data_IF_552584297913
#
_entry.id   IF_552584297913
#
_cell.length_a   1.000
_cell.length_b   1.000
_cell.length_c   1.000
_cell.angle_alpha   90.00
_cell.angle_beta   90.00
_cell.angle_gamma   90.00
#
_symmetry.space_group_name_H-M   'P 1'
#
loop_
_entity.id
_entity.type
_entity.pdbx_description
1 polymer ?
#
# COMPACT_ATOMS: atom_id res chain seq x y z
N UNK A 1 -11.29 25.77 71.36
CA UNK A 1 -10.83 24.44 70.38
C UNK A 1 -11.48 24.62 69.23
N UNK A 2 -10.58 24.35 68.03
CA UNK A 2 -11.14 25.00 67.04
C UNK A 2 -11.90 24.52 65.86
N UNK A 3 -12.55 25.60 65.58
CA UNK A 3 -13.45 25.81 64.02
C UNK A 3 -12.83 25.46 63.29
N UNK A 4 -11.79 24.07 62.30
CA UNK A 4 -11.70 24.03 61.35
C UNK A 4 -12.38 24.57 59.81
N UNK A 5 -12.05 25.19 59.38
CA UNK A 5 -12.82 26.42 58.24
C UNK A 5 -12.09 25.51 57.12
N UNK A 6 -13.71 24.40 56.34
CA UNK A 6 -13.38 23.83 55.41
C UNK A 6 -13.01 24.81 54.06
N UNK A 7 -11.92 24.61 53.67
CA UNK A 7 -11.40 25.42 52.23
C UNK A 7 -11.49 24.29 50.98
N UNK A 8 -12.55 24.62 50.63
CA UNK A 8 -13.28 24.08 49.55
C UNK A 8 -12.09 24.87 48.29
N UNK A 9 -11.23 23.75 48.11
CA UNK A 9 -10.54 23.76 46.76
C UNK A 9 -10.98 24.08 45.51
N UNK A 10 -11.34 24.87 44.94
CA UNK A 10 -11.93 25.17 43.52
C UNK A 10 -11.02 24.73 42.22
N UNK A 11 -11.35 23.65 41.33
CA UNK A 11 -10.23 23.27 40.68
C UNK A 11 -10.28 24.20 39.25
N UNK A 12 -9.04 25.29 39.61
CA UNK A 12 -8.60 25.89 38.41
C UNK A 12 -8.51 24.90 37.37
N UNK A 13 -9.15 24.93 36.28
CA UNK A 13 -9.08 24.18 34.82
C UNK A 13 -8.90 25.40 34.06
N UNK A 14 -7.60 25.54 34.03
CA UNK A 14 -7.27 26.83 32.77
C UNK A 14 -7.19 26.38 31.55
N UNK A 15 -8.42 26.61 31.29
CA UNK A 15 -8.62 25.95 29.69
C UNK A 15 -7.82 26.79 28.63
N UNK A 16 -7.14 26.29 27.72
CA UNK A 16 -6.17 26.99 26.63
C UNK A 16 -6.85 28.06 25.95
N UNK A 17 -6.91 29.38 26.17
CA UNK A 17 -7.93 30.12 25.50
C UNK A 17 -6.64 30.42 24.13
N UNK A 18 -7.35 29.76 23.26
CA UNK A 18 -6.56 29.86 21.88
C UNK A 18 -7.55 30.89 21.64
N UNK A 19 -6.89 32.02 20.58
CA UNK A 19 -7.81 33.16 19.87
C UNK A 19 -8.83 32.25 18.81
N UNK A 20 -9.82 32.58 18.17
CA UNK A 20 -10.76 31.88 16.90
C UNK A 20 -9.52 31.96 15.65
N UNK A 21 -8.55 32.58 15.30
CA UNK A 21 -8.15 33.01 14.34
C UNK A 21 -6.79 32.03 14.59
N UNK A 22 -6.49 31.93 15.50
CA UNK A 22 -5.10 30.89 16.26
C UNK A 22 -5.68 29.06 15.57
N UNK A 23 -6.74 29.30 16.20
CA UNK A 23 -7.68 27.74 16.07
C UNK A 23 -7.56 27.40 14.47
N UNK A 24 -8.01 28.35 13.83
CA UNK A 24 -8.47 28.09 12.41
C UNK A 24 -7.13 28.24 11.57
N UNK A 25 -6.04 28.70 12.03
CA UNK A 25 -4.48 28.95 11.53
C UNK A 25 -4.43 26.72 12.04
N UNK A 26 -4.77 26.74 13.34
CA UNK A 26 -3.87 25.24 13.74
C UNK A 26 -4.69 24.12 12.82
N UNK A 27 -5.92 24.47 12.34
CA UNK A 27 -6.59 23.27 12.35
C UNK A 27 -6.30 23.74 10.28
N UNK A 28 -6.39 24.25 9.70
CA UNK A 28 -5.91 24.17 8.27
C UNK A 28 -4.39 23.82 7.91
N UNK A 29 -3.25 23.86 8.85
CA UNK A 29 -1.84 23.12 9.59
C UNK A 29 -2.03 22.15 9.32
N UNK A 30 -3.47 21.47 10.08
CA UNK A 30 -3.13 19.71 10.14
C UNK A 30 -3.88 19.48 9.42
N UNK A 31 -4.61 19.98 8.33
CA UNK A 31 -5.55 19.56 7.53
C UNK A 31 -4.38 19.41 6.21
N UNK A 32 -3.70 20.40 6.15
CA UNK A 32 -2.30 20.04 5.14
C UNK A 32 -1.71 19.23 5.65
N UNK A 33 -1.03 18.80 6.88
CA UNK A 33 -0.24 17.40 7.36
C UNK A 33 -0.91 16.32 6.85
N UNK A 34 -2.01 16.22 7.35
CA UNK A 34 -2.95 14.88 6.90
C UNK A 34 -2.91 14.61 5.46
N UNK A 35 -3.17 15.42 5.01
CA UNK A 35 -4.00 15.21 3.04
C UNK A 35 -3.10 14.13 2.74
N UNK A 36 -1.17 14.38 2.48
CA UNK A 36 -0.50 13.57 1.85
C UNK A 36 -1.04 11.75 2.18
N UNK A 37 -0.80 11.73 3.79
CA UNK A 37 -0.67 10.63 3.87
C UNK A 37 -2.62 10.29 4.01
N UNK A 38 -3.27 10.65 4.51
CA UNK A 38 -4.66 10.74 3.81
C UNK A 38 -4.47 10.05 1.94
N UNK A 39 -4.18 10.67 1.57
CA UNK A 39 -4.34 10.62 -0.04
C UNK A 39 -3.30 9.34 -0.25
N UNK A 40 -2.45 8.88 0.60
CA UNK A 40 -1.75 7.97 -0.44
C UNK A 40 -2.48 6.79 0.28
N UNK A 41 -2.98 6.57 1.55
CA UNK A 41 -3.51 5.54 2.37
C UNK A 41 -5.32 5.09 1.38
N UNK A 42 -5.63 6.24 1.05
CA UNK A 42 -6.74 5.79 0.03
C UNK A 42 -6.37 5.47 -1.20
N UNK A 43 -5.59 5.77 -2.27
CA UNK A 43 -4.86 5.59 -3.34
C UNK A 43 -4.79 3.69 -2.88
N UNK A 44 -3.20 4.01 -2.47
CA UNK A 44 -3.51 2.01 -2.27
C UNK A 44 -4.64 1.24 -1.58
N UNK A 45 -5.68 2.03 -0.85
CA UNK A 45 -6.93 1.26 -0.81
C UNK A 45 -7.80 0.83 -1.46
N UNK A 46 -7.62 1.65 -2.52
CA UNK A 46 -8.15 1.39 -4.17
C UNK A 46 -7.97 0.24 -4.78
N UNK A 47 -5.89 0.50 -5.08
CA UNK A 47 -5.43 -0.80 -5.65
C UNK A 47 -5.58 -2.11 -5.19
N UNK A 48 -5.34 -2.20 -3.84
CA UNK A 48 -5.57 -3.46 -3.11
C UNK A 48 -6.98 -3.82 -3.30
N UNK A 49 -8.35 -2.97 -2.93
CA UNK A 49 -9.42 -3.65 -3.12
C UNK A 49 -9.64 -4.02 -4.66
N UNK A 50 -9.01 -3.46 -5.58
CA UNK A 50 -9.41 -3.77 -7.05
C UNK A 50 -8.50 -5.05 -7.16
N UNK A 51 -7.44 -5.41 -6.64
CA UNK A 51 -6.46 -6.82 -6.01
C UNK A 51 -7.39 -8.10 -5.55
N UNK A 52 -8.18 -7.43 -4.52
CA UNK A 52 -9.19 -8.43 -4.13
C UNK A 52 -10.20 -8.59 -4.87
N UNK A 53 -10.93 -7.64 -5.93
CA UNK A 53 -11.68 -8.14 -6.66
C UNK A 53 -11.15 -9.23 -7.83
N UNK A 54 -9.97 -8.85 -8.28
CA UNK A 54 -9.74 -9.98 -9.02
C UNK A 54 -9.28 -11.56 -8.52
N UNK A 55 -9.40 -11.35 -7.18
CA UNK A 55 -9.29 -12.81 -6.39
C UNK A 55 -7.77 -13.06 -5.96
N UNK A 56 -7.12 -11.57 -6.35
CA UNK A 56 -4.87 -11.70 -6.17
C UNK A 56 -4.99 -11.29 -4.74
N UNK A 57 -3.99 -11.84 -4.42
CA UNK A 57 -3.48 -11.39 -3.31
C UNK A 57 -2.20 -10.08 -2.94
N UNK A 58 -2.63 -9.53 -1.83
CA UNK A 58 -1.18 -8.43 -1.48
C UNK A 58 -0.36 -8.94 -0.50
N UNK A 59 0.57 -8.77 -0.20
CA UNK A 59 1.69 -9.02 0.26
C UNK A 59 2.17 -7.28 0.91
N UNK A 60 2.37 -7.38 2.49
CA UNK A 60 2.56 -5.40 2.93
C UNK A 60 4.23 -5.82 3.20
N UNK A 61 5.04 -4.80 3.21
CA UNK A 61 6.17 -4.29 3.57
C UNK A 61 6.65 -5.18 4.69
N UNK A 62 5.67 -4.86 6.10
CA UNK A 62 6.11 -5.05 7.05
C UNK A 62 6.54 -6.68 7.70
N UNK A 63 5.68 -7.49 6.39
CA UNK A 63 6.17 -8.94 5.89
C UNK A 63 7.31 -9.60 5.73
N UNK A 64 7.91 -8.52 5.04
CA UNK A 64 9.10 -8.92 4.36
C UNK A 64 10.26 -8.06 4.75
N UNK A 65 11.33 -9.11 5.71
CA UNK A 65 13.14 -8.62 6.12
C UNK A 65 13.94 -8.95 5.24
N UNK A 66 14.24 -7.38 4.81
CA UNK A 66 14.92 -7.52 3.89
C UNK A 66 16.60 -8.12 4.39
N UNK A 67 16.69 -7.75 5.08
CA UNK A 67 17.99 -8.43 5.65
C UNK A 67 18.66 -9.27 5.88
N UNK A 68 17.00 -10.52 6.05
CA UNK A 68 17.27 -11.89 5.69
C UNK A 68 16.73 -12.68 4.87
N UNK A 69 16.14 -11.59 3.46
CA UNK A 69 15.37 -12.25 2.19
C UNK A 69 14.60 -12.94 2.60
N UNK A 70 13.75 -13.06 3.69
CA UNK A 70 12.50 -13.61 4.39
C UNK A 70 11.20 -13.50 4.49
N UNK A 71 10.66 -13.77 4.40
CA UNK A 71 8.68 -13.53 4.74
C UNK A 71 8.87 -13.89 6.29
N UNK A 72 8.79 -12.97 7.00
CA UNK A 72 7.98 -12.45 8.18
C UNK A 72 6.18 -13.08 8.45
N UNK A 73 6.31 -14.56 8.19
CA UNK A 73 4.84 -15.05 8.56
C UNK A 73 3.94 -14.80 9.77
N UNK A 74 4.84 -14.43 10.97
CA UNK A 74 4.35 -14.05 12.12
C UNK A 74 4.60 -12.54 12.53
N UNK A 75 4.91 -11.62 11.36
CA UNK A 75 5.22 -10.04 11.74
C UNK A 75 3.73 -9.80 12.03
N UNK A 76 3.77 -8.82 13.08
CA UNK A 76 2.75 -8.21 13.69
C UNK A 76 3.09 -6.72 13.69
N UNK A 77 1.95 -5.48 12.89
CA UNK A 77 2.18 -4.16 13.52
C UNK A 77 2.38 -3.73 14.51
N UNK A 78 3.15 -3.17 15.09
CA UNK A 78 3.06 -2.18 16.73
C UNK A 78 2.55 -1.32 16.48
N UNK A 79 1.31 -1.39 16.10
CA UNK A 79 -0.02 -0.43 16.06
C UNK A 79 -0.99 -1.13 16.60
N UNK A 80 -2.28 -0.76 17.86
CA UNK A 80 -3.49 -1.36 18.49
C UNK A 80 -4.11 -1.69 16.74
N UNK A 81 -5.27 -2.76 17.27
CA UNK A 81 -5.96 -3.44 16.22
C UNK A 81 -7.35 -2.18 16.30
N UNK A 82 -7.96 -1.84 17.37
CA UNK A 82 -9.07 -0.89 17.49
C UNK A 82 -8.50 -0.08 16.20
N UNK A 83 -7.18 0.60 16.01
CA UNK A 83 -6.90 1.77 15.45
C UNK A 83 -6.83 1.40 13.77
N UNK A 84 -6.01 0.48 13.60
CA UNK A 84 -5.91 -0.18 12.17
C UNK A 84 -7.65 -0.37 11.96
N UNK A 85 -8.31 -0.91 12.43
CA UNK A 85 -9.98 -1.15 12.07
C UNK A 85 -10.60 0.25 11.65
N UNK A 86 -10.41 1.22 13.10
CA UNK A 86 -11.03 2.60 12.04
C UNK A 86 -10.06 3.33 11.73
N UNK A 87 -9.41 3.17 11.12
CA UNK A 87 -8.70 4.37 9.84
C UNK A 87 -7.73 3.43 8.31
N UNK A 88 -7.99 2.02 8.58
CA UNK A 88 -6.99 1.49 7.78
C UNK A 88 -6.00 0.81 7.91
N UNK A 89 -5.27 0.04 7.17
CA UNK A 89 -4.40 -0.71 7.39
C UNK A 89 -3.38 -0.09 6.30
N UNK A 90 -4.00 0.79 5.19
CA UNK A 90 -3.01 1.74 4.25
C UNK A 90 -2.40 2.76 5.19
N UNK A 91 -2.79 3.26 6.29
CA UNK A 91 -2.30 4.42 6.75
C UNK A 91 -0.84 3.77 7.52
N UNK A 92 -0.54 2.47 7.89
CA UNK A 92 0.41 2.21 8.52
C UNK A 92 1.70 1.36 8.18
N UNK A 93 1.07 0.89 6.83
CA UNK A 93 2.11 0.03 5.67
C UNK A 93 1.97 0.16 4.68
N UNK A 94 2.77 -0.18 3.64
CA UNK A 94 2.53 -0.19 2.50
C UNK A 94 2.46 -1.39 1.92
N UNK A 95 1.83 -1.85 0.53
CA UNK A 95 1.94 -3.30 0.20
C UNK A 95 2.58 -2.97 -1.24
N UNK A 96 3.84 -3.59 -1.11
CA UNK A 96 5.06 -4.61 -1.50
C UNK A 96 5.03 -5.29 -3.07
N UNK A 97 4.09 -6.54 -2.18
CA UNK A 97 3.90 -8.10 -3.28
C UNK A 97 2.03 -7.96 -3.77
N UNK A 98 2.30 -7.80 -5.08
CA UNK A 98 0.85 -8.57 -5.22
C UNK A 98 1.04 -9.55 -6.37
N UNK A 99 0.18 -10.60 -5.94
CA UNK A 99 -0.05 -12.09 -6.74
C UNK A 99 -1.38 -12.15 -7.93
N UNK A 100 -1.74 -12.19 -8.81
CA UNK A 100 -2.57 -12.69 -9.55
C UNK A 100 -2.52 -14.04 -10.06
N UNK A 101 -3.36 -14.92 -9.31
CA UNK A 101 -3.01 -16.23 -9.78
C UNK A 101 -4.80 -17.10 -10.00
N UNK A 102 -5.90 -16.10 -9.76
CA UNK A 102 -7.38 -16.40 -9.58
C UNK A 102 -8.14 -16.17 -10.68
N UNK A 103 -8.14 -15.38 -11.26
CA UNK A 103 -8.65 -14.63 -12.46
C UNK A 103 -8.25 -13.89 -13.79
N UNK A 104 -8.89 -13.83 -15.02
CA UNK A 104 -8.42 -13.08 -16.12
C UNK A 104 -7.79 -11.88 -15.49
N UNK A 105 -7.23 -11.36 -16.27
CA UNK A 105 -6.62 -9.40 -16.05
C UNK A 105 -6.79 -9.11 -17.21
N UNK A 106 -7.69 -7.88 -16.97
CA UNK A 106 -7.88 -7.09 -17.97
C UNK A 106 -7.31 -5.94 -18.66
N UNK A 107 -7.10 -5.29 -17.03
CA UNK A 107 -6.49 -3.69 -16.96
C UNK A 107 -5.65 -3.97 -16.05
N UNK A 108 -4.34 -3.33 -15.87
CA UNK A 108 -3.18 -3.45 -15.01
C UNK A 108 -3.30 -1.92 -14.37
N UNK A 109 -4.16 -0.46 -15.00
CA UNK A 109 -4.16 0.45 -14.69
C UNK A 109 -4.46 1.22 -13.18
N UNK A 110 -5.37 0.07 -12.05
CA UNK A 110 -5.30 0.03 -11.21
C UNK A 110 -4.17 -0.40 -10.03
N UNK A 111 -3.08 -0.87 -10.90
CA UNK A 111 -1.79 -1.05 -9.86
C UNK A 111 -1.16 0.00 -9.52
N UNK A 112 -1.28 1.43 -10.29
CA UNK A 112 -0.47 2.44 -10.31
C UNK A 112 -0.71 2.97 -8.95
N UNK A 113 -1.53 2.74 -8.34
CA UNK A 113 -1.86 2.91 -7.21
C UNK A 113 -1.28 1.96 -5.77
N UNK A 114 -0.69 1.43 -5.90
CA UNK A 114 0.37 1.00 -5.22
C UNK A 114 1.74 1.12 -5.13
N UNK A 115 1.84 2.63 -5.22
CA UNK A 115 3.01 3.36 -5.27
C UNK A 115 4.74 2.63 -5.55
N UNK A 116 4.36 1.90 -3.88
CA UNK A 116 5.51 0.90 -3.25
C UNK A 116 5.24 0.13 -3.67
N UNK A 117 4.59 -0.54 -4.80
CA UNK A 117 4.67 -2.26 -4.94
C UNK A 117 6.21 -2.39 -5.87
N UNK A 118 7.16 -3.43 -5.39
CA UNK A 118 8.21 -3.94 -5.63
C UNK A 118 8.41 -5.33 -6.45
N UNK A 119 7.10 -6.25 -6.09
CA UNK A 119 6.78 -7.50 -6.39
C UNK A 119 5.80 -7.68 -7.10
N UNK A 120 5.10 -7.70 -8.63
CA UNK A 120 4.40 -8.42 -9.25
C UNK A 120 4.24 -9.69 -9.60
N UNK A 121 3.77 -10.80 -9.59
CA UNK A 121 3.42 -11.81 -10.04
C UNK A 121 2.06 -12.48 -10.55
N UNK A 122 2.01 -12.65 -12.08
CA UNK A 122 0.63 -13.09 -12.84
C UNK A 122 0.96 -14.92 -13.02
N UNK A 123 0.36 -15.27 -12.29
CA UNK A 123 0.35 -16.92 -12.11
C UNK A 123 -1.00 -17.63 -13.17
N UNK A 124 -1.59 -16.54 -14.14
CA UNK A 124 -2.45 -17.13 -15.08
C UNK A 124 -2.72 -16.66 -16.44
N UNK A 125 -3.46 -17.48 -17.43
CA UNK A 125 -3.09 -16.70 -18.64
C UNK A 125 -3.86 -15.40 -18.86
N UNK A 126 -2.66 -14.94 -20.03
CA UNK A 126 -3.17 -13.42 -20.49
C UNK A 126 -3.60 -13.63 -21.24
N UNK A 127 -4.57 -12.22 -21.29
CA UNK A 127 -4.96 -12.18 -22.87
C UNK A 127 -4.07 -11.59 -23.69
N UNK A 128 -3.84 -12.09 -25.31
CA UNK A 128 -3.46 -11.52 -26.23
C UNK A 128 -3.83 -9.86 -26.14
N UNK A 129 -2.39 -8.97 -26.30
CA UNK A 129 -2.90 -7.59 -26.15
C UNK A 129 -3.27 -7.33 -24.43
N UNK A 130 -2.68 -7.50 -23.94
CA UNK A 130 -2.82 -7.19 -22.13
C UNK A 130 -1.77 -5.51 -22.23
N UNK A 131 -2.41 -4.62 -22.25
CA UNK A 131 -1.33 -3.59 -21.96
C UNK A 131 -0.59 -3.22 -20.72
N UNK A 132 0.87 -3.83 -20.38
CA UNK A 132 1.80 -3.52 -19.64
C UNK A 132 2.06 -2.10 -19.42
N UNK A 133 1.93 -1.01 -20.40
CA UNK A 133 2.38 0.44 -19.85
C UNK A 133 2.07 0.88 -18.71
N UNK A 134 1.21 0.52 -18.19
CA UNK A 134 0.96 1.49 -16.59
C UNK A 134 2.12 0.67 -15.38
N UNK A 135 2.52 -0.35 -15.85
CA UNK A 135 3.94 -0.87 -15.10
C UNK A 135 4.98 -0.04 -15.23
N UNK A 136 5.18 0.30 -16.20
CA UNK A 136 6.27 1.49 -16.31
C UNK A 136 6.28 2.90 -15.42
N UNK A 137 4.82 3.53 -14.62
CA UNK A 137 4.59 4.44 -13.74
C UNK A 137 4.69 3.75 -12.37
N UNK A 138 5.22 2.40 -12.24
CA UNK A 138 5.53 2.08 -10.85
C UNK A 138 6.95 2.94 -10.11
N UNK A 139 6.74 3.36 -9.61
CA UNK A 139 9.03 4.10 -9.26
C UNK A 139 9.82 2.79 -8.30
N UNK A 140 9.28 2.09 -8.19
CA UNK A 140 9.29 0.97 -7.15
C UNK A 140 9.46 -0.44 -7.89
N UNK A 141 9.29 -0.55 -8.92
CA UNK A 141 9.28 -2.09 -9.22
C UNK A 141 10.16 -3.07 -9.80
N UNK A 142 10.70 -3.36 -8.94
CA UNK A 142 12.08 -4.34 -9.20
C UNK A 142 11.89 -5.83 -10.28
N UNK A 143 10.49 -6.62 -9.87
CA UNK A 143 10.30 -8.07 -9.97
C UNK A 143 9.06 -8.03 -10.87
N UNK A 144 9.05 -9.07 -12.07
CA UNK A 144 7.75 -8.62 -12.93
C UNK A 144 7.89 -10.54 -12.79
N UNK A 145 6.39 -11.95 -12.42
CA UNK A 145 7.00 -12.98 -12.65
C UNK A 145 5.67 -13.40 -13.68
N UNK A 146 5.85 -13.85 -14.99
CA UNK A 146 4.87 -14.46 -15.48
C UNK A 146 4.89 -15.70 -15.66
N UNK A 147 4.84 -16.60 -14.74
CA UNK A 147 5.29 -17.33 -14.92
C UNK A 147 3.27 -18.57 -15.33
N UNK A 148 3.37 -19.55 -16.42
CA UNK A 148 1.90 -20.05 -16.66
C UNK A 148 1.25 -19.35 -17.32
N UNK A 149 1.65 -17.69 -17.64
CA UNK A 149 0.65 -17.08 -18.46
C UNK A 149 0.49 -17.19 -20.23
N UNK A 150 1.21 -18.15 -20.87
CA UNK A 150 1.31 -18.42 -21.83
C UNK A 150 1.79 -17.41 -22.86
N UNK A 151 2.75 -16.37 -22.32
CA UNK A 151 2.83 -14.79 -23.39
C UNK A 151 4.02 -15.55 -24.23
N UNK A 152 4.28 -14.87 -25.58
CA UNK A 152 5.19 -15.23 -26.53
C UNK A 152 6.48 -14.73 -26.08
N UNK A 153 7.80 -15.22 -26.77
CA UNK A 153 8.83 -15.03 -26.39
C UNK A 153 8.69 -13.17 -27.15
N UNK A 154 8.46 -12.79 -28.39
CA UNK A 154 8.51 -11.33 -28.59
C UNK A 154 7.87 -10.50 -27.49
N UNK A 155 6.25 -10.85 -26.99
CA UNK A 155 5.94 -9.71 -26.19
C UNK A 155 6.66 -9.72 -24.72
N UNK A 156 7.42 -10.70 -24.26
CA UNK A 156 8.36 -11.46 -23.49
C UNK A 156 9.56 -9.93 -23.42
N UNK A 157 10.11 -9.91 -24.71
CA UNK A 157 11.08 -8.88 -25.45
C UNK A 157 10.76 -7.36 -24.98
N UNK A 158 9.36 -7.18 -25.58
CA UNK A 158 8.53 -5.96 -25.67
C UNK A 158 8.43 -5.66 -24.25
N UNK A 159 8.09 -6.42 -23.44
CA UNK A 159 8.61 -5.78 -22.38
C UNK A 159 9.53 -5.85 -21.37
N UNK A 160 10.43 -6.06 -21.95
CA UNK A 160 11.78 -5.73 -21.25
C UNK A 160 12.64 -4.57 -22.04
N UNK A 161 11.73 -4.24 -22.91
CA UNK A 161 12.15 -2.80 -23.46
C UNK A 161 11.26 -1.49 -22.68
N UNK A 162 10.02 -2.03 -22.59
CA UNK A 162 9.06 -1.25 -22.06
C UNK A 162 9.59 -0.85 -20.56
N UNK A 163 10.24 -2.49 -19.75
CA UNK A 163 10.56 -1.57 -18.39
C UNK A 163 12.10 -2.18 -18.19
N UNK A 164 13.26 -1.93 -18.58
CA UNK A 164 14.13 -1.76 -18.93
C UNK A 164 15.21 -1.99 -17.40
N UNK A 165 14.39 -1.39 -16.20
CA UNK A 165 14.87 -1.29 -15.03
C UNK A 165 14.43 -2.68 -13.71
N UNK A 166 13.40 -3.34 -14.65
CA UNK A 166 12.26 -4.52 -13.85
C UNK A 166 12.79 -6.29 -14.35
N UNK A 167 12.90 -7.21 -13.46
CA UNK A 167 13.68 -8.03 -13.61
C UNK A 167 12.15 -9.14 -14.28
N UNK A 168 11.83 -9.06 -15.45
CA UNK A 168 10.84 -9.91 -15.96
C UNK A 168 11.52 -11.19 -16.30
N UNK A 169 10.49 -12.57 -15.29
CA UNK A 169 10.92 -13.92 -15.14
C UNK A 169 10.24 -14.33 -16.07
N UNK A 170 10.07 -15.52 -16.63
CA UNK A 170 8.40 -16.57 -17.18
C UNK A 170 9.13 -17.36 -17.21
N UNK A 171 8.51 -18.64 -16.65
CA UNK A 171 8.66 -20.16 -16.18
C UNK A 171 7.38 -21.04 -17.11
N UNK A 172 7.69 -21.23 -17.97
CA UNK A 172 6.68 -22.20 -19.22
C UNK A 172 7.33 -22.02 -20.76
N UNK A 173 7.92 -20.99 -20.65
CA UNK A 173 8.62 -20.75 -22.37
C UNK A 173 8.97 -22.20 -22.58
N UNK A 174 8.57 -23.18 -24.24
CA UNK A 174 9.12 -24.25 -24.21
C UNK A 174 10.59 -24.16 -24.82
N UNK A 175 11.08 -23.10 -24.93
CA UNK A 175 12.76 -22.88 -25.57
C UNK A 175 13.92 -22.61 -23.91
N UNK A 176 13.11 -22.70 -22.97
CA UNK A 176 14.15 -22.70 -21.64
C UNK A 176 15.52 -24.04 -21.77
#
# INVERSE_FOLDING_TARGET
MDSQKNSLMKPSTKFLRFSLRTLILLTAATAVLFAVPIRQALTQKRGRDWVVSQNGHVSFSYKYDANNEQWLHNATLPYPGWLIDAIGIDFFTSVDTVVLDNKEVVDLSPLVDLNDLRCLGIYIEIKQGLDFSPLSKLPHLEALHLDYTGISSEELDNLRELLPGVRVQSAGHPDS
#
